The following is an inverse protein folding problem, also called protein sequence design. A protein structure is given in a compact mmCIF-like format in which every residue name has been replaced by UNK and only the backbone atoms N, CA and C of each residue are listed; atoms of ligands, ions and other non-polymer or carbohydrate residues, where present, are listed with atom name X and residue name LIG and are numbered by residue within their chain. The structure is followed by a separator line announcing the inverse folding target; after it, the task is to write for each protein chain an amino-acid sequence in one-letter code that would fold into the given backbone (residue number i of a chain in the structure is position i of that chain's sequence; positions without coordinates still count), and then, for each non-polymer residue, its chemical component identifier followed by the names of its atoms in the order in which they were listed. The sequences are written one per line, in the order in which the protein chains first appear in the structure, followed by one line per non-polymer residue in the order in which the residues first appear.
data_IF_093676611371
#
_entry.id   IF_093676611371
#
_cell.length_a   1.000
_cell.length_b   1.000
_cell.length_c   1.000
_cell.angle_alpha   90.00
_cell.angle_beta   90.00
_cell.angle_gamma   90.00
#
_symmetry.space_group_name_H-M   'P 1'
#
loop_
_entity.id
_entity.type
_entity.pdbx_description
1 polymer ?
#
# COMPACT_ATOMS: atom_id res chain seq x y z
N UNK A 1 -12.95 0.13 5.10
CA UNK A 1 -13.47 -0.58 4.24
C UNK A 1 -13.54 -2.13 4.98
N UNK A 2 -12.62 -2.86 4.81
CA UNK A 2 -12.62 -4.06 5.40
C UNK A 2 -12.75 -4.61 6.86
N UNK A 3 -12.05 -3.95 7.42
CA UNK A 3 -12.59 -3.95 9.04
C UNK A 3 -14.32 -3.34 9.55
N UNK A 4 -15.02 -2.42 8.89
CA UNK A 4 -16.41 -1.93 9.50
C UNK A 4 -17.03 -2.54 8.47
N UNK A 5 -17.15 -3.63 7.12
CA UNK A 5 -18.03 -4.53 6.27
C UNK A 5 -17.68 -5.82 6.76
N UNK A 6 -16.29 -6.64 6.48
CA UNK A 6 -16.32 -8.36 6.72
C UNK A 6 -15.86 -8.21 8.52
N UNK A 7 -15.14 -7.55 8.43
CA UNK A 7 -14.87 -7.90 10.04
C UNK A 7 -15.53 -7.98 10.98
N UNK A 8 -16.31 -6.78 10.93
CA UNK A 8 -17.62 -6.12 12.01
C UNK A 8 -18.90 -7.04 11.52
N UNK A 9 -19.10 -7.91 10.49
CA UNK A 9 -19.84 -8.32 10.13
C UNK A 9 -19.88 -10.55 10.83
N UNK A 10 -18.20 -10.69 10.60
CA UNK A 10 -17.75 -12.05 11.25
C UNK A 10 -17.67 -11.74 12.96
N UNK A 11 -17.64 -10.42 13.58
CA UNK A 11 -17.51 -10.95 14.68
C UNK A 11 -19.22 -10.24 15.51
N UNK A 12 -19.86 -10.36 14.84
CA UNK A 12 -21.42 -9.80 15.07
C UNK A 12 -21.20 -8.46 15.78
N UNK A 13 -20.76 -7.58 15.04
CA UNK A 13 -20.14 -6.12 15.91
C UNK A 13 -20.94 -5.37 14.91
N UNK A 14 -21.74 -3.91 15.52
CA UNK A 14 -22.69 -3.39 14.44
C UNK A 14 -21.48 -2.19 14.22
N UNK A 15 -20.97 -2.22 12.82
CA UNK A 15 -20.09 -1.04 12.11
C UNK A 15 -19.83 -0.06 12.66
N UNK A 16 -21.17 0.99 13.30
CA UNK A 16 -21.10 1.79 13.63
C UNK A 16 -20.79 1.93 15.00
N UNK A 17 -20.47 0.88 15.62
CA UNK A 17 -19.37 0.91 16.88
C UNK A 17 -18.23 0.57 17.03
N UNK A 18 -17.71 0.79 15.54
CA UNK A 18 -16.20 0.12 15.52
C UNK A 18 -15.47 1.66 15.18
N UNK A 19 -14.74 2.26 16.05
CA UNK A 19 -14.12 2.87 16.02
C UNK A 19 -12.41 2.13 15.47
N UNK A 20 -12.09 2.83 14.14
CA UNK A 20 -10.81 2.25 13.14
C UNK A 20 -9.59 2.87 13.46
N UNK A 21 -9.08 3.02 14.54
CA UNK A 21 -7.55 3.70 14.27
C UNK A 21 -6.49 3.05 13.25
N UNK A 22 -5.93 3.70 12.94
CA UNK A 22 -4.74 3.22 11.82
C UNK A 22 -3.70 4.05 12.50
N UNK A 23 -2.36 3.11 12.25
CA UNK A 23 -1.40 4.02 12.62
C UNK A 23 -0.46 4.01 11.42
N UNK A 24 0.45 5.12 10.76
CA UNK A 24 0.75 5.30 9.23
C UNK A 24 1.93 6.11 9.90
N UNK A 25 3.58 5.94 9.32
CA UNK A 25 4.50 6.61 8.97
C UNK A 25 3.95 8.09 8.63
N UNK A 26 3.35 7.63 7.95
CA UNK A 26 2.86 9.40 7.11
C UNK A 26 1.88 10.56 7.34
N UNK A 27 1.76 11.84 7.64
CA UNK A 27 0.98 12.85 7.78
C UNK A 27 -0.02 12.83 6.63
N UNK A 28 0.36 12.24 5.40
CA UNK A 28 -1.03 12.40 4.21
C UNK A 28 -2.37 11.83 4.39
N UNK A 29 -1.88 10.20 5.13
CA UNK A 29 -3.43 9.73 5.56
C UNK A 29 -3.94 10.17 6.67
N UNK A 30 -3.70 11.17 7.42
CA UNK A 30 -4.55 12.14 8.40
C UNK A 30 -5.83 13.00 7.18
N UNK A 31 -4.88 13.10 6.16
CA UNK A 31 -5.85 13.71 5.10
C UNK A 31 -6.83 12.83 4.35
N UNK A 32 -5.91 12.16 4.29
CA UNK A 32 -6.80 11.08 3.14
C UNK A 32 -8.11 10.71 3.54
N UNK A 33 -7.96 9.86 5.04
CA UNK A 33 -9.38 9.53 5.66
C UNK A 33 -10.55 10.10 5.36
N UNK A 34 -10.74 11.86 4.91
CA UNK A 34 -11.89 12.56 4.99
C UNK A 34 -11.55 12.95 3.60
N UNK A 35 -10.91 12.71 2.36
CA UNK A 35 -10.68 13.50 0.88
C UNK A 35 -12.02 13.35 0.55
N UNK A 36 -12.84 12.22 0.46
CA UNK A 36 -13.83 12.51 -0.60
C UNK A 36 -14.81 11.30 0.28
N UNK A 37 -16.27 10.90 -0.45
CA UNK A 37 -17.04 10.01 0.11
C UNK A 37 -16.70 8.78 -0.38
N UNK A 38 -15.08 8.19 -0.78
CA UNK A 38 -15.03 7.28 -1.58
C UNK A 38 -14.37 5.92 0.03
N UNK A 39 -14.27 7.09 0.89
CA UNK A 39 -13.64 6.65 2.16
C UNK A 39 -14.53 6.04 3.37
N UNK A 40 -15.91 5.92 2.78
CA UNK A 40 -17.09 5.45 3.26
C UNK A 40 -17.45 3.94 2.53
N UNK A 41 -16.26 3.41 2.18
CA UNK A 41 -16.49 2.09 0.77
C UNK A 41 -17.68 1.55 1.73
N UNK A 42 -16.82 1.31 3.23
CA UNK A 42 -17.81 0.32 4.02
C UNK A 42 -19.34 0.35 4.21
N UNK A 43 -19.62 1.95 4.09
CA UNK A 43 -21.16 2.18 4.05
C UNK A 43 -21.79 1.61 2.62
N UNK A 44 -21.03 2.55 1.85
CA UNK A 44 -21.41 1.62 0.50
C UNK A 44 -22.00 0.44 0.31
N UNK A 45 -20.83 -0.28 0.84
CA UNK A 45 -21.01 -1.77 0.58
C UNK A 45 -22.66 -2.56 1.53
N UNK A 46 -22.67 -1.99 2.65
CA UNK A 46 -23.66 -2.63 3.56
C UNK A 46 -24.96 -1.85 3.18
N UNK A 47 -24.91 -0.91 2.24
CA UNK A 47 -26.33 -0.18 2.05
C UNK A 47 -26.69 0.92 3.54
N UNK A 48 -25.66 0.51 4.30
CA UNK A 48 -25.97 1.88 5.86
C UNK A 48 -24.86 2.38 6.42
N UNK A 49 -25.19 3.34 7.04
CA UNK A 49 -24.27 4.38 7.58
C UNK A 49 -23.04 3.63 8.68
N UNK A 50 -22.02 3.25 8.03
CA UNK A 50 -21.11 2.89 9.16
C UNK A 50 -20.23 3.81 9.36
N UNK A 51 -20.13 5.31 8.85
CA UNK A 51 -19.11 6.47 8.91
C UNK A 51 -17.79 6.18 8.24
N UNK A 52 -16.86 6.68 8.47
CA UNK A 52 -15.76 6.65 7.74
C UNK A 52 -15.32 5.12 7.79
N UNK A 53 -13.78 5.04 6.68
CA UNK A 53 -13.64 3.82 7.13
C UNK A 53 -12.57 3.63 8.20
N UNK A 54 -12.15 4.71 7.89
CA UNK A 54 -10.77 4.99 9.09
C UNK A 54 -11.07 6.29 9.70
N UNK A 55 -11.42 6.45 11.51
CA UNK A 55 -11.80 7.13 11.97
C UNK A 55 -11.18 8.14 12.24
N UNK A 56 -9.74 7.61 12.73
CA UNK A 56 -8.38 8.36 12.71
C UNK A 56 -7.72 7.93 12.14
N UNK A 57 -6.61 8.25 11.80
CA UNK A 57 -5.17 8.56 11.77
C UNK A 57 -3.80 9.15 12.70
N UNK A 58 -3.33 7.96 13.28
CA UNK A 58 -2.07 8.45 14.00
C UNK A 58 -1.03 8.11 13.29
N UNK A 59 0.67 8.89 14.13
CA UNK A 59 1.62 8.58 13.24
C UNK A 59 2.16 7.77 13.98
N UNK A 60 3.02 6.91 14.15
CA UNK A 60 4.58 6.09 14.78
C UNK A 60 5.08 6.80 15.78
N UNK A 61 5.21 8.34 15.55
CA UNK A 61 5.57 9.09 16.46
C UNK A 61 4.73 9.47 18.02
N UNK A 62 3.07 9.67 17.34
CA UNK A 62 2.17 9.60 18.05
C UNK A 62 1.81 8.59 19.09
N UNK A 63 1.60 7.59 18.73
CA UNK A 63 2.12 6.44 19.25
C UNK A 63 2.74 6.10 20.04
N UNK A 64 4.36 5.98 19.65
CA UNK A 64 5.33 5.94 20.41
C UNK A 64 5.47 6.80 21.79
N UNK A 65 4.91 8.43 21.56
CA UNK A 65 4.65 9.03 22.83
C UNK A 65 3.34 8.30 23.87
N UNK A 66 2.16 7.94 23.21
CA UNK A 66 1.22 7.54 23.69
C UNK A 66 1.74 6.15 24.74
N UNK A 67 2.62 4.80 24.27
CA UNK A 67 3.51 4.06 24.79
C UNK A 67 4.10 4.63 25.82
N UNK A 68 4.98 5.38 26.03
CA UNK A 68 5.96 6.26 26.87
C UNK A 68 5.05 6.77 27.97
N UNK A 69 4.18 7.12 27.53
CA UNK A 69 3.35 8.00 28.66
C UNK A 69 2.26 6.89 29.31
N UNK A 70 1.72 5.65 29.29
CA UNK A 70 1.57 4.61 29.55
C UNK A 70 2.26 4.10 30.35
N UNK A 71 3.47 4.48 30.34
CA UNK A 71 4.67 3.06 31.29
C UNK A 71 4.88 2.15 30.82
N UNK A 72 4.48 1.44 28.86
CA UNK A 72 4.97 0.32 28.60
C UNK A 72 6.30 0.58 28.03
N UNK A 73 7.11 -0.46 28.39
CA UNK A 73 8.58 -0.75 27.66
C UNK A 73 8.08 -2.02 26.83
N UNK A 74 8.02 -1.59 25.46
CA UNK A 74 7.42 -2.20 24.36
C UNK A 74 8.99 -3.05 24.12
N UNK A 75 10.33 -3.12 24.39
CA UNK A 75 11.14 -3.98 24.51
C UNK A 75 11.40 -5.18 25.21
N UNK A 76 10.65 -4.77 26.15
CA UNK A 76 10.19 -6.41 27.20
C UNK A 76 9.09 -7.23 27.14
N UNK A 77 8.17 -6.68 26.15
CA UNK A 77 7.14 -7.20 25.94
C UNK A 77 7.93 -8.91 24.98
N UNK A 78 6.57 -9.59 25.70
CA UNK A 78 6.74 -11.08 24.67
C UNK A 78 5.91 -10.49 23.40
N UNK A 79 6.54 -11.48 22.10
CA UNK A 79 6.26 -11.20 21.24
C UNK A 79 4.35 -11.79 21.01
N UNK A 80 3.55 -11.45 19.72
CA UNK A 80 1.90 -11.97 20.19
C UNK A 80 1.99 -11.70 18.68
N UNK A 81 0.88 -12.90 17.78
CA UNK A 81 0.42 -12.51 16.68
C UNK A 81 -0.77 -11.22 16.64
N UNK A 82 -0.86 -11.40 15.14
CA UNK A 82 -1.76 -10.17 15.40
C UNK A 82 -3.43 -11.30 15.01
N UNK A 83 -4.30 -10.43 15.28
CA UNK A 83 -5.94 -10.58 15.12
C UNK A 83 -6.01 -11.43 13.85
N UNK A 84 -6.93 -12.21 13.86
CA UNK A 84 -7.54 -13.22 12.71
C UNK A 84 -8.94 -12.46 13.14
N UNK A 85 -9.47 -12.29 11.58
CA UNK A 85 -8.93 -13.12 10.14
C UNK A 85 -7.86 -12.08 9.52
N UNK A 86 -8.18 -10.58 10.07
CA UNK A 86 -7.08 -9.89 9.05
C UNK A 86 -5.91 -9.33 9.20
N UNK A 87 -5.11 -10.17 10.33
CA UNK A 87 -3.77 -10.34 11.13
C UNK A 87 -2.68 -10.53 10.13
N UNK A 88 -3.32 -11.94 9.79
CA UNK A 88 -1.99 -12.53 8.34
C UNK A 88 -1.85 -12.06 7.57
N UNK A 89 -0.71 -11.97 7.08
CA UNK A 89 0.07 -11.32 6.11
C UNK A 89 1.55 -11.99 5.51
N UNK A 90 1.40 -11.86 4.12
CA UNK A 90 2.70 -12.26 3.44
C UNK A 90 3.51 -11.11 3.22
N UNK A 91 4.85 -11.55 3.09
CA UNK A 91 6.08 -10.84 3.14
C UNK A 91 5.99 -10.03 1.71
N UNK A 92 5.21 -9.48 0.99
CA UNK A 92 4.54 -8.95 -0.16
C UNK A 92 4.21 -7.58 0.24
N UNK A 93 3.35 -8.03 2.00
CA UNK A 93 2.31 -7.18 2.25
C UNK A 93 3.21 -6.23 3.41
N UNK A 94 4.50 -6.85 4.08
CA UNK A 94 5.62 -6.09 4.55
C UNK A 94 6.40 -5.56 3.87
N UNK A 95 6.88 -5.52 2.66
CA UNK A 95 7.93 -4.68 1.86
C UNK A 95 6.82 -3.62 0.99
N UNK A 96 6.09 -3.18 1.04
CA UNK A 96 5.13 -2.34 1.29
C UNK A 96 5.75 -0.73 1.55
N UNK A 97 5.90 -1.11 2.78
CA UNK A 97 6.60 0.09 3.50
C UNK A 97 8.01 0.87 3.00
N UNK A 98 8.36 -0.17 2.33
CA UNK A 98 9.70 0.04 1.11
C UNK A 98 9.74 0.85 0.32
N UNK A 99 10.66 2.22 -0.34
CA UNK A 99 10.41 2.63 -1.75
C UNK A 99 10.40 1.54 -2.28
N UNK A 100 9.52 1.38 -3.62
CA UNK A 100 9.40 0.35 -4.68
C UNK A 100 9.26 -1.02 -4.06
N UNK A 101 8.34 -1.16 -3.17
CA UNK A 101 8.01 -2.14 -2.52
C UNK A 101 6.32 -2.63 -2.79
N UNK A 102 5.55 -1.65 -3.41
CA UNK A 102 4.57 -1.24 -3.38
C UNK A 102 4.60 -2.32 -5.49
N UNK A 103 5.75 -1.94 -5.69
CA UNK A 103 5.21 -2.29 -7.30
C UNK A 103 6.17 -3.43 -7.62
N UNK A 104 7.73 -4.15 -6.43
CA UNK A 104 7.75 -5.61 -6.28
C UNK A 104 6.46 -6.10 -6.24
N UNK A 105 5.70 -6.40 -4.86
CA UNK A 105 4.74 -7.01 -5.18
C UNK A 105 3.38 -7.11 -6.27
N UNK A 106 3.54 -5.75 -6.64
CA UNK A 106 2.31 -5.98 -7.80
C UNK A 106 3.21 -6.19 -9.10
N UNK A 107 4.27 -6.73 -9.34
CA UNK A 107 4.86 -7.40 -10.05
C UNK A 107 5.01 -8.87 -9.88
N UNK A 108 5.26 -9.14 -8.99
CA UNK A 108 5.23 -10.54 -8.44
C UNK A 108 3.87 -10.96 -8.70
N UNK A 109 2.82 -10.13 -8.04
CA UNK A 109 1.49 -11.02 -8.61
C UNK A 109 0.96 -10.99 -9.73
N UNK A 110 1.58 -9.82 -10.48
CA UNK A 110 1.04 -9.87 -11.94
C UNK A 110 1.47 -11.07 -13.00
N UNK A 111 3.18 -11.36 -12.97
CA UNK A 111 3.82 -12.48 -13.20
C UNK A 111 3.30 -14.06 -12.93
N UNK A 112 3.04 -14.25 -11.36
CA UNK A 112 2.23 -15.22 -11.44
C UNK A 112 0.83 -15.64 -11.99
N UNK A 113 -0.02 -14.54 -12.14
CA UNK A 113 -1.40 -14.44 -12.70
C UNK A 113 -1.10 -14.82 -14.03
N UNK A 114 -0.18 -14.23 -14.83
CA UNK A 114 -0.48 -14.62 -15.63
C UNK A 114 0.80 -15.85 -16.74
N UNK A 115 1.21 -15.93 -16.14
CA UNK A 115 2.37 -17.18 -16.22
C UNK A 115 2.40 -18.54 -15.39
N UNK A 116 1.70 -18.16 -14.35
CA UNK A 116 1.25 -19.68 -13.56
C UNK A 116 2.75 -20.23 -13.13
N UNK A 117 3.62 -19.03 -12.92
CA UNK A 117 5.40 -19.84 -12.45
C UNK A 117 5.40 -18.60 -11.59
N UNK A 118 5.78 -18.85 -10.15
CA UNK A 118 6.94 -17.76 -9.62
C UNK A 118 7.84 -16.78 -10.19
N UNK A 119 8.00 -15.96 -9.87
CA UNK A 119 9.34 -14.84 -10.34
C UNK A 119 10.48 -15.81 -9.39
N UNK A 120 11.78 -15.88 -10.83
CA UNK A 120 12.86 -16.94 -10.33
C UNK A 120 13.47 -16.03 -9.29
N UNK A 121 13.88 -14.63 -9.23
CA UNK A 121 13.93 -13.97 -8.22
C UNK A 121 13.36 -12.86 -7.96
N UNK A 122 12.64 -13.12 -6.60
CA UNK A 122 11.25 -12.32 -6.17
C UNK A 122 12.18 -11.06 -5.83
N UNK A 123 13.82 -10.74 -5.52
CA UNK A 123 14.40 -9.42 -5.58
C UNK A 123 14.29 -8.32 -6.72
N UNK A 124 13.03 -7.59 -6.98
CA UNK A 124 13.66 -6.91 -8.46
C UNK A 124 14.35 -5.98 -8.10
N UNK A 125 15.37 -6.02 -7.44
CA UNK A 125 16.83 -5.18 -7.21
C UNK A 125 15.95 -3.80 -8.21
N UNK A 126 16.10 -3.25 -9.82
CA UNK A 126 16.19 -2.20 -9.53
C UNK A 126 14.96 -1.45 -9.20
N UNK A 127 13.83 -1.82 -8.48
CA UNK A 127 13.33 -0.78 -7.46
C UNK A 127 13.62 -0.84 -6.47
N UNK A 128 14.61 -1.62 -6.22
CA UNK A 128 15.15 -1.16 -4.37
C UNK A 128 16.70 -0.23 -4.57
N UNK A 129 16.75 0.68 -3.35
CA UNK A 129 17.49 2.02 -3.10
C UNK A 129 16.81 2.49 -2.94
N UNK A 130 18.14 4.06 -3.07
CA UNK A 130 17.46 5.85 -2.78
C UNK A 130 17.70 6.53 -3.82
N UNK A 131 18.11 5.63 -5.24
CA UNK A 131 17.75 6.45 -6.24
C UNK A 131 16.28 7.23 -6.71
N UNK A 132 16.71 8.26 -7.18
CA UNK A 132 15.71 9.18 -7.34
C UNK A 132 14.36 9.08 -8.46
N UNK A 133 14.61 8.36 -9.41
CA UNK A 133 14.40 7.67 -10.52
C UNK A 133 14.64 6.47 -10.75
N UNK A 134 14.39 5.25 -10.45
CA UNK A 134 14.68 3.47 -10.90
C UNK A 134 13.62 3.32 -12.07
N UNK A 135 14.43 2.39 -12.55
CA UNK A 135 13.47 2.21 -14.07
C UNK A 135 14.07 0.63 -14.41
N UNK A 136 13.00 -0.21 -14.89
CA UNK A 136 13.71 -1.79 -14.77
C UNK A 136 12.52 -2.16 -15.74
N UNK A 137 12.83 -3.26 -16.34
CA UNK A 137 11.86 -4.41 -17.34
C UNK A 137 11.93 -5.34 -17.00
N UNK A 138 10.66 -6.33 -16.57
CA UNK A 138 10.23 -7.45 -16.17
C UNK A 138 9.57 -8.16 -17.33
N UNK A 139 10.52 -9.28 -17.80
CA UNK A 139 9.86 -10.21 -19.42
C UNK A 139 9.09 -11.40 -18.55
N UNK A 140 8.23 -11.51 -19.77
CA UNK A 140 6.89 -12.60 -18.76
C UNK A 140 7.41 -13.93 -19.25
N UNK A 141 8.42 -13.84 -20.24
CA UNK A 141 8.60 -14.98 -21.21
C UNK A 141 7.86 -15.57 -22.23
N UNK A 142 6.71 -14.53 -22.26
CA UNK A 142 5.62 -15.04 -23.23
C UNK A 142 5.60 -13.87 -24.87
N UNK A 143 6.86 -12.83 -24.60
CA UNK A 143 7.21 -11.92 -25.47
C UNK A 143 6.13 -10.65 -24.97
N UNK A 144 5.50 -10.15 -23.18
CA UNK A 144 5.27 -9.25 -22.95
C UNK A 144 6.20 -8.98 -21.79
N UNK A 145 6.77 -8.36 -22.34
CA UNK A 145 7.78 -6.87 -21.01
C UNK A 145 7.20 -6.10 -20.51
N UNK A 146 7.23 -6.00 -19.55
CA UNK A 146 7.11 -4.47 -18.43
C UNK A 146 7.51 -3.99 -18.29
N UNK A 147 7.48 -2.83 -18.64
CA UNK A 147 8.51 -1.47 -18.25
C UNK A 147 7.96 -1.27 -17.47
N UNK A 148 8.45 -0.87 -15.75
CA UNK A 148 8.34 0.11 -14.69
C UNK A 148 8.93 1.06 -14.34
N UNK A 149 8.24 2.10 -13.72
CA UNK A 149 9.30 3.21 -12.91
C UNK A 149 9.18 3.50 -11.61
N UNK A 150 10.24 3.79 -10.56
CA UNK A 150 9.92 4.21 -9.04
C UNK A 150 10.23 5.63 -9.12
N UNK A 151 9.73 6.50 -8.65
CA UNK A 151 9.88 7.97 -8.60
C UNK A 151 9.96 8.07 -7.08
N UNK A 152 10.90 8.07 -6.27
CA UNK A 152 11.43 8.66 -4.94
C UNK A 152 11.29 9.90 -4.75
N UNK A 153 10.24 10.35 -3.92
CA UNK A 153 10.65 11.78 -2.83
C UNK A 153 9.87 12.77 -4.22
N UNK A 154 9.20 13.54 -4.55
CA UNK A 154 8.14 14.67 -4.70
C UNK A 154 9.09 15.07 -6.17
N UNK A 155 10.22 15.68 -5.71
CA UNK A 155 11.35 16.51 -6.52
C UNK A 155 11.52 15.68 -7.91
N UNK A 156 11.79 14.24 -8.35
CA UNK A 156 11.73 13.47 -9.16
C UNK A 156 10.32 13.02 -9.76
N UNK A 157 9.41 13.57 -9.42
CA UNK A 157 7.73 12.83 -10.08
C UNK A 157 8.20 13.98 -11.53
N UNK A 158 8.51 15.03 -11.80
CA UNK A 158 8.26 15.58 -12.84
C UNK A 158 9.35 15.15 -14.19
N UNK A 159 10.36 14.38 -13.97
CA UNK A 159 11.16 13.91 -14.42
C UNK A 159 10.50 13.00 -15.44
N UNK A 160 9.71 11.89 -14.32
CA UNK A 160 9.08 10.90 -15.05
C UNK A 160 7.64 11.41 -16.09
N UNK A 161 7.39 12.10 -15.55
CA UNK A 161 6.10 12.92 -16.41
C UNK A 161 6.62 13.33 -17.41
N UNK A 162 7.48 14.35 -17.60
CA UNK A 162 8.01 15.22 -18.79
C UNK A 162 8.24 13.78 -19.66
N UNK A 163 8.55 12.68 -19.45
CA UNK A 163 9.15 11.11 -20.31
C UNK A 163 7.87 10.83 -20.58
N UNK A 164 7.03 10.70 -20.08
CA UNK A 164 5.30 9.76 -20.19
C UNK A 164 4.64 11.08 -21.18
N UNK A 165 4.98 13.20 -20.75
CA UNK A 165 4.26 13.75 -22.24
C UNK A 165 4.68 13.70 -23.02
N UNK A 166 6.22 13.68 -23.34
CA UNK A 166 6.66 13.72 -24.51
C UNK A 166 6.65 12.98 -25.40
N UNK A 167 6.38 11.43 -25.24
CA UNK A 167 6.04 10.53 -25.49
C UNK A 167 4.38 9.92 -25.87
N UNK A 168 3.73 10.70 -25.17
CA UNK A 168 2.66 10.91 -25.52
C UNK A 168 1.83 12.10 -26.72
N UNK A 169 2.89 13.16 -26.62
CA UNK A 169 2.83 14.14 -27.58
C UNK A 169 3.55 13.76 -28.90
N UNK A 170 4.30 12.97 -28.88
CA UNK A 170 5.35 12.51 -30.23
C UNK A 170 4.10 11.18 -30.96
N UNK A 171 2.84 10.86 -30.46
CA UNK A 171 2.16 9.81 -30.34
C UNK A 171 2.73 8.00 -30.43
N UNK A 172 3.79 8.42 -29.43
CA UNK A 172 4.42 7.27 -29.45
C UNK A 172 3.81 6.03 -27.99
N UNK A 173 4.12 4.91 -27.92
CA UNK A 173 3.94 4.28 -26.46
C UNK A 173 4.35 4.84 -25.24
N UNK A 174 3.52 4.62 -24.08
CA UNK A 174 3.82 5.73 -22.60
C UNK A 174 5.62 4.48 -22.83
N UNK A 175 6.49 5.04 -22.10
CA UNK A 175 7.85 4.76 -21.78
C UNK A 175 7.83 3.75 -20.64
N UNK A 176 6.78 3.85 -19.89
CA UNK A 176 6.19 2.77 -18.32
C UNK A 176 5.04 2.35 -18.47
N UNK A 177 4.98 0.81 -17.77
CA UNK A 177 3.36 0.40 -18.01
C UNK A 177 2.62 0.52 -16.28
N UNK A 178 3.56 1.00 -15.53
CA UNK A 178 3.33 0.78 -14.13
C UNK A 178 4.35 2.02 -14.05
N UNK A 179 3.83 2.85 -12.79
CA UNK A 179 4.95 3.86 -12.35
C UNK A 179 4.95 3.83 -11.06
#
# INVERSE_FOLDING_TARGET
AMIKAYWAEKAGIDPGKVYSVSVMPCTAKKWETRRNDDMKSASRMLGKDAGYDVDIVITTRELARMIKQAGIEILKLDDEEADSPLGPYTGAGTIFGATGGVMEAAVRSAYFLVTKKELPDVNFKPARGLEGVKEGEVDFGNGTKIRIAVAHQMGNIAAVLEKVRAARDAGQEPPYHFI
#
